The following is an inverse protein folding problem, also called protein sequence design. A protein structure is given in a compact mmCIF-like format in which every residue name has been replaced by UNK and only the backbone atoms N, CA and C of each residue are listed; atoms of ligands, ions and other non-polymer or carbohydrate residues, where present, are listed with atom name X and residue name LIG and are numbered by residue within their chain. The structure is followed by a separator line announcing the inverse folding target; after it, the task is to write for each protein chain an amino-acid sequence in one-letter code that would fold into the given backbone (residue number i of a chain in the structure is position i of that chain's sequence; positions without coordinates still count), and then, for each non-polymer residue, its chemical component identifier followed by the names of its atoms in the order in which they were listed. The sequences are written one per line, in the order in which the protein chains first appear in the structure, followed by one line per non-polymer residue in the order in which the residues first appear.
data_IF_661395924498
#
_entry.id   IF_661395924498
#
_cell.length_a   1.000
_cell.length_b   1.000
_cell.length_c   1.000
_cell.angle_alpha   90.00
_cell.angle_beta   90.00
_cell.angle_gamma   90.00
#
_symmetry.space_group_name_H-M   'P 1'
#
loop_
_entity.id
_entity.type
_entity.pdbx_description
1 polymer ?
#
# COMPACT_ATOMS: atom_id res chain seq x y z
N UNK A 1 78.54 24.47 -2.65
CA UNK A 1 76.90 24.55 -2.25
C UNK A 1 76.40 23.56 -2.88
N UNK A 2 76.09 22.88 -1.99
CA UNK A 2 74.95 21.55 -2.49
C UNK A 2 74.11 21.69 -1.62
N UNK A 3 72.67 20.42 -1.94
CA UNK A 3 71.53 20.54 -1.24
C UNK A 3 70.53 21.58 -1.04
N UNK A 4 69.42 21.57 -1.51
CA UNK A 4 68.04 21.71 -1.32
C UNK A 4 67.36 21.09 -2.38
N UNK A 5 67.75 19.86 -3.01
CA UNK A 5 66.46 19.21 -3.57
C UNK A 5 66.32 17.94 -3.10
N UNK A 6 64.75 17.59 -3.18
CA UNK A 6 64.35 16.39 -2.30
C UNK A 6 63.42 16.62 -1.16
N UNK A 7 62.63 17.72 -0.71
CA UNK A 7 61.14 17.23 -0.10
C UNK A 7 59.90 17.86 -0.54
N UNK A 8 59.87 17.04 -1.68
CA UNK A 8 58.35 17.83 -2.60
C UNK A 8 57.70 16.54 -2.83
N UNK A 9 58.15 15.43 -2.85
CA UNK A 9 57.54 14.31 -3.60
C UNK A 9 57.08 13.04 -2.61
N UNK A 10 56.26 13.22 -1.90
CA UNK A 10 55.73 11.87 -1.32
C UNK A 10 54.18 12.26 -0.40
N UNK A 11 53.60 13.42 -0.63
CA UNK A 11 52.44 13.89 -0.51
C UNK A 11 51.42 12.90 -1.50
N UNK A 12 51.50 12.68 -3.15
CA UNK A 12 50.83 12.23 -3.76
C UNK A 12 50.55 10.88 -3.66
N UNK A 13 50.92 10.23 -3.06
CA UNK A 13 50.06 8.90 -3.51
C UNK A 13 49.49 8.10 -2.16
N UNK A 14 48.95 9.08 -1.40
CA UNK A 14 48.04 8.67 -0.31
C UNK A 14 46.48 9.21 -0.27
N UNK A 15 46.47 9.58 -1.39
CA UNK A 15 44.86 9.98 -2.16
C UNK A 15 44.55 9.16 -3.52
N UNK A 16 44.50 7.78 -3.22
CA UNK A 16 43.77 6.75 -4.03
C UNK A 16 42.59 6.52 -3.65
N UNK A 17 41.86 7.46 -3.29
CA UNK A 17 39.96 7.36 -3.02
C UNK A 17 40.04 6.12 -2.98
N UNK A 18 39.64 5.03 -2.40
CA UNK A 18 38.91 3.86 -2.51
C UNK A 18 37.59 4.69 -2.28
N UNK A 19 37.47 4.96 -3.19
CA UNK A 19 35.50 4.84 -4.29
C UNK A 19 35.39 3.38 -3.89
N UNK A 20 35.07 2.89 -2.97
CA UNK A 20 34.19 2.02 -3.30
C UNK A 20 32.76 2.16 -3.53
N UNK A 21 32.53 2.01 -4.93
CA UNK A 21 31.54 2.11 -5.54
C UNK A 21 30.54 1.26 -4.75
N UNK A 22 29.79 2.09 -4.05
CA UNK A 22 27.99 1.46 -3.23
C UNK A 22 27.64 1.31 -4.09
N UNK A 23 27.32 0.04 -4.46
CA UNK A 23 26.17 -0.83 -4.92
C UNK A 23 25.45 -0.34 -4.20
N UNK A 24 24.47 1.12 -5.10
CA UNK A 24 23.09 1.36 -4.41
C UNK A 24 22.46 0.04 -4.63
N UNK A 25 21.82 -0.66 -3.28
CA UNK A 25 20.96 -1.51 -3.20
C UNK A 25 19.49 -1.27 -3.63
N UNK A 26 19.30 -1.32 -5.15
CA UNK A 26 18.27 -0.85 -5.51
C UNK A 26 17.16 -1.87 -5.29
N UNK A 27 16.04 -1.03 -5.62
CA UNK A 27 14.80 -1.92 -5.11
C UNK A 27 14.45 -2.57 -6.09
N UNK A 28 14.24 -4.16 -6.48
CA UNK A 28 14.09 -5.12 -7.18
C UNK A 28 12.36 -5.31 -7.13
N UNK A 29 11.31 -5.46 -7.97
CA UNK A 29 10.56 -5.82 -8.17
C UNK A 29 10.25 -7.55 -7.73
N UNK A 30 11.38 -8.16 -8.02
CA UNK A 30 10.83 -9.70 -8.63
C UNK A 30 11.82 -9.75 -6.93
N UNK A 31 11.97 -9.46 -6.02
CA UNK A 31 12.63 -9.52 -4.68
C UNK A 31 11.79 -9.04 -3.92
N UNK A 32 11.06 -7.63 -4.14
CA UNK A 32 10.14 -7.10 -2.87
C UNK A 32 8.90 -7.77 -2.91
N UNK A 33 7.80 -7.40 -1.98
CA UNK A 33 7.01 -7.41 -1.62
C UNK A 33 5.62 -6.46 -1.47
N UNK A 34 4.49 -6.43 -1.99
CA UNK A 34 3.59 -6.02 -1.89
C UNK A 34 2.44 -6.81 -1.62
N UNK A 35 1.46 -6.58 -0.56
CA UNK A 35 0.29 -7.33 -0.83
C UNK A 35 -0.72 -6.79 -2.11
N UNK A 36 -1.66 -7.86 -2.28
CA UNK A 36 -2.58 -7.25 -3.29
C UNK A 36 -3.31 -6.22 -3.43
N UNK A 37 -4.06 -6.54 -1.92
CA UNK A 37 -4.68 -5.63 -1.64
C UNK A 37 -4.24 -4.47 -0.64
N UNK A 38 -4.54 -3.30 -1.13
CA UNK A 38 -4.14 -2.05 -0.01
C UNK A 38 -5.89 -2.41 0.86
N UNK A 39 -5.37 -2.55 1.85
CA UNK A 39 -6.36 -2.59 3.10
C UNK A 39 -6.68 -1.42 3.72
N UNK A 40 -7.36 -0.74 3.40
CA UNK A 40 -7.38 0.85 3.94
C UNK A 40 -8.63 0.56 4.96
N UNK A 41 -8.68 1.32 6.31
CA UNK A 41 -9.81 1.36 7.23
C UNK A 41 -10.23 3.25 7.62
N UNK A 42 -11.47 3.41 8.11
CA UNK A 42 -12.22 4.54 8.44
C UNK A 42 -11.14 5.40 9.38
N UNK A 43 -10.38 4.48 10.46
CA UNK A 43 -9.83 5.08 11.43
C UNK A 43 -8.17 4.94 11.12
N UNK A 44 -8.23 4.99 9.41
CA UNK A 44 -6.49 4.39 9.61
C UNK A 44 -5.49 3.41 10.11
N UNK A 45 -6.38 2.79 11.44
CA UNK A 45 -5.43 2.28 12.11
C UNK A 45 -5.24 0.72 11.54
N UNK A 46 -5.34 0.47 10.63
CA UNK A 46 -5.00 -1.08 9.47
C UNK A 46 -3.39 -0.48 8.96
N UNK A 47 -2.41 -1.17 9.32
CA UNK A 47 -0.94 -1.32 8.88
C UNK A 47 -1.19 -1.77 7.96
N UNK A 48 -0.70 -1.11 6.80
CA UNK A 48 -0.51 -1.95 4.97
C UNK A 48 1.28 -1.75 5.40
N UNK A 49 1.86 -3.28 5.14
CA UNK A 49 3.53 -3.29 4.79
C UNK A 49 3.89 -3.67 3.50
N UNK A 50 4.58 -2.45 3.23
CA UNK A 50 5.39 -2.79 1.84
C UNK A 50 7.02 -3.15 1.99
N UNK A 51 7.32 -4.27 1.56
CA UNK A 51 8.50 -4.93 1.82
C UNK A 51 9.74 -4.76 0.40
N UNK A 52 10.14 -3.71 0.76
CA UNK A 52 11.73 -3.18 -0.15
C UNK A 52 12.56 -4.05 -0.58
N UNK A 53 13.07 -4.87 -0.97
CA UNK A 53 14.22 -5.51 -1.28
C UNK A 53 14.82 -5.57 -2.78
N UNK A 54 16.59 -4.91 -2.50
CA UNK A 54 16.92 -4.95 -3.77
C UNK A 54 18.14 -6.26 -3.67
N UNK A 55 18.79 -6.51 -4.37
CA UNK A 55 20.17 -7.63 -5.26
C UNK A 55 20.79 -7.86 -3.55
N UNK A 56 21.10 -7.14 -2.96
CA UNK A 56 21.98 -7.76 -1.53
C UNK A 56 21.27 -7.59 -0.36
N UNK A 57 19.34 -7.33 -0.39
CA UNK A 57 19.09 -7.62 0.72
C UNK A 57 18.04 -6.32 0.53
N UNK A 58 17.45 -6.13 2.32
CA UNK A 58 16.59 -4.87 2.74
C UNK A 58 17.18 -3.72 1.93
N UNK A 59 16.40 -2.93 1.67
CA UNK A 59 16.84 -1.27 1.20
C UNK A 59 16.21 -0.35 2.26
N UNK A 60 16.75 0.27 2.90
CA UNK A 60 17.24 1.23 4.03
C UNK A 60 16.95 2.31 3.56
N UNK A 61 15.70 3.51 3.99
CA UNK A 61 15.75 4.59 3.68
C UNK A 61 14.75 4.69 2.16
N UNK A 62 14.67 3.89 1.45
CA UNK A 62 13.88 4.29 0.34
C UNK A 62 12.60 4.62 -0.03
N UNK A 63 12.25 5.60 -0.60
CA UNK A 63 10.91 6.44 -0.77
C UNK A 63 9.90 5.65 -1.49
N UNK A 64 8.97 4.82 -0.46
CA UNK A 64 8.04 3.84 -1.23
C UNK A 64 6.48 5.38 -1.64
N UNK A 65 5.98 5.41 -2.66
CA UNK A 65 4.82 5.97 -2.94
C UNK A 65 3.57 4.58 -3.82
N UNK A 66 2.45 4.75 -2.86
CA UNK A 66 1.49 4.37 -3.53
C UNK A 66 0.43 5.34 -4.42
N UNK A 67 0.35 5.24 -5.31
CA UNK A 67 -0.28 6.15 -6.46
C UNK A 67 -1.54 5.35 -6.54
N UNK A 68 -2.47 5.77 -6.76
CA UNK A 68 -3.85 5.29 -6.85
C UNK A 68 -4.18 6.03 -8.17
N UNK A 69 -4.89 5.40 -9.06
CA UNK A 69 -5.25 6.00 -9.97
C UNK A 69 -6.50 6.79 -10.38
N UNK A 70 -6.45 7.57 -11.19
CA UNK A 70 -7.53 9.24 -11.58
C UNK A 70 -8.23 8.44 -11.97
N UNK A 71 -9.23 7.04 -12.24
CA UNK A 71 -10.33 6.46 -11.98
C UNK A 71 -11.10 5.84 -10.77
N UNK A 72 -9.71 5.14 -10.02
CA UNK A 72 -10.24 4.75 -8.55
C UNK A 72 -10.19 5.99 -7.63
N UNK A 73 -9.46 6.88 -7.46
CA UNK A 73 -9.42 7.91 -6.41
C UNK A 73 -10.40 8.92 -6.53
N UNK A 74 -11.48 8.76 -7.35
CA UNK A 74 -12.69 9.88 -6.60
C UNK A 74 -13.75 8.55 -6.29
N UNK A 75 -13.17 7.19 -6.35
CA UNK A 75 -14.75 6.63 -5.89
C UNK A 75 -14.03 6.24 -4.58
N UNK A 76 -12.87 6.23 -3.99
CA UNK A 76 -12.50 5.77 -2.96
C UNK A 76 -13.01 6.73 -1.85
N UNK A 77 -13.63 6.31 -0.66
CA UNK A 77 -14.38 7.30 0.22
C UNK A 77 -12.93 7.95 1.39
N UNK A 78 -12.12 9.13 1.13
CA UNK A 78 -11.13 9.62 1.52
C UNK A 78 -11.32 10.14 3.04
N UNK A 79 -10.54 9.59 4.05
CA UNK A 79 -11.03 10.39 5.07
C UNK A 79 -10.32 12.04 5.46
N UNK A 80 -11.03 12.96 5.98
CA UNK A 80 -9.76 14.22 6.23
C UNK A 80 -8.86 14.47 6.69
N UNK A 81 -7.97 14.57 6.22
CA UNK A 81 -6.59 14.70 6.42
C UNK A 81 -5.56 13.35 5.83
N UNK A 82 -6.07 12.49 5.02
CA UNK A 82 -5.74 11.48 4.24
C UNK A 82 -5.00 12.41 3.03
N UNK A 83 -3.96 11.94 3.05
CA UNK A 83 -3.50 12.74 1.67
C UNK A 83 -3.65 11.33 0.44
N UNK A 84 -3.83 12.49 -0.74
CA UNK A 84 -4.16 11.20 -2.17
C UNK A 84 -4.08 12.15 -3.42
N UNK A 85 -3.76 11.26 -4.72
CA UNK A 85 -3.77 10.16 -4.56
C UNK A 85 -2.30 9.51 -4.78
N UNK A 86 -1.47 9.81 -3.97
CA UNK A 86 0.11 10.03 -3.61
C UNK A 86 0.10 9.55 -2.10
N UNK A 87 -0.01 8.60 -1.69
CA UNK A 87 0.81 8.43 -0.08
C UNK A 87 2.09 7.73 -0.38
N UNK A 88 2.72 8.30 1.01
CA UNK A 88 4.12 8.22 1.14
C UNK A 88 4.80 7.67 2.18
N UNK A 89 5.69 6.46 2.38
CA UNK A 89 6.38 6.01 3.69
C UNK A 89 7.90 5.94 3.27
N UNK A 90 8.87 5.64 3.98
CA UNK A 90 10.11 5.28 4.07
C UNK A 90 10.34 4.39 4.50
N UNK A 91 11.60 3.06 3.87
CA UNK A 91 11.19 2.01 4.40
C UNK A 91 12.76 2.45 5.79
N UNK A 92 12.13 1.11 6.65
CA UNK A 92 13.11 1.29 7.76
C UNK A 92 14.78 -0.10 7.34
N UNK A 93 15.02 -0.18 8.82
CA UNK A 93 16.21 -1.15 8.68
C UNK A 93 15.98 -2.41 7.71
N UNK A 94 14.89 -2.88 8.01
CA UNK A 94 14.56 -3.89 7.72
C UNK A 94 14.05 -4.08 6.44
N UNK A 95 13.65 -2.78 5.25
CA UNK A 95 13.18 -2.82 4.09
C UNK A 95 11.90 -2.42 4.09
N UNK A 96 11.24 -2.03 5.26
CA UNK A 96 9.30 -2.17 4.95
C UNK A 96 9.39 -0.65 5.57
N UNK A 97 8.44 -0.26 4.51
CA UNK A 97 7.34 1.19 4.83
C UNK A 97 6.22 0.59 4.84
N UNK A 98 5.27 1.08 5.88
CA UNK A 98 4.37 0.74 6.57
C UNK A 98 3.28 2.27 6.34
N UNK A 99 2.41 2.11 5.99
CA UNK A 99 1.04 2.90 5.68
C UNK A 99 -0.21 2.58 6.48
N UNK A 100 -0.48 4.08 7.64
CA UNK A 100 -1.86 4.02 7.75
C UNK A 100 -2.84 4.56 7.30
N UNK A 101 -3.92 4.33 6.72
CA UNK A 101 -4.37 4.94 5.63
C UNK A 101 -5.51 4.76 6.25
N UNK A 102 -6.61 6.14 6.32
CA UNK A 102 -7.72 6.08 6.61
C UNK A 102 -8.66 6.73 5.33
N UNK A 103 -9.43 5.72 4.86
CA UNK A 103 -10.68 6.01 3.96
C UNK A 103 -11.31 4.22 3.95
N UNK A 104 -12.49 4.57 3.25
CA UNK A 104 -13.23 3.32 3.18
C UNK A 104 -13.99 3.17 1.43
N UNK A 105 -14.32 2.09 0.99
CA UNK A 105 -14.82 1.36 -0.13
C UNK A 105 -13.98 0.19 -0.58
N UNK A 106 -14.01 -0.42 -1.34
CA UNK A 106 -14.02 -1.48 -2.12
C UNK A 106 -13.43 -1.00 -3.67
N UNK A 107 -12.46 -1.03 -4.29
CA UNK A 107 -12.18 -0.81 -6.10
C UNK A 107 -11.37 -1.80 -6.29
N UNK A 108 -11.66 -2.74 -7.46
CA UNK A 108 -11.04 -3.70 -8.07
C UNK A 108 -10.65 -3.83 -9.45
N UNK A 109 -9.72 -3.45 -10.24
CA UNK A 109 -9.46 -3.72 -11.45
C UNK A 109 -10.88 -4.18 -12.41
N UNK A 110 -11.83 -5.06 -12.20
CA UNK A 110 -13.00 -5.66 -12.46
C UNK A 110 -14.16 -4.40 -12.17
N UNK A 111 -14.24 -3.78 -10.99
CA UNK A 111 -15.13 -2.88 -11.23
C UNK A 111 -15.31 -1.62 -11.44
N UNK A 112 -13.57 -1.21 -12.60
CA UNK A 112 -13.65 0.13 -12.89
C UNK A 112 -13.17 -0.56 -14.51
N UNK A 113 -13.97 -1.64 -15.10
CA UNK A 113 -14.09 -2.15 -16.41
C UNK A 113 -12.91 -2.94 -17.17
N UNK A 114 -12.35 -3.86 -16.10
CA UNK A 114 -11.57 -5.22 -16.70
C UNK A 114 -10.25 -4.57 -17.30
N UNK A 115 -8.93 -4.77 -15.60
CA UNK A 115 -7.59 -4.92 -16.86
C UNK A 115 -7.21 -2.62 -16.18
N UNK A 116 -8.01 -2.53 -15.87
CA UNK A 116 -7.60 -0.74 -15.09
C UNK A 116 -6.73 -0.77 -14.09
N UNK A 117 -5.82 -0.30 -14.00
CA UNK A 117 -4.59 -0.14 -12.95
C UNK A 117 -6.28 0.70 -11.71
N UNK A 118 -5.97 -0.02 -10.31
CA UNK A 118 -6.55 0.28 -9.40
C UNK A 118 -5.03 1.35 -8.62
N UNK A 119 -4.52 0.87 -8.06
CA UNK A 119 -3.06 1.58 -7.51
C UNK A 119 -2.04 0.88 -7.88
N UNK A 120 -1.38 1.87 -7.68
CA UNK A 120 0.52 0.90 -8.38
C UNK A 120 1.68 0.92 -6.44
N UNK A 121 2.38 0.80 -6.12
CA UNK A 121 3.58 0.48 -5.69
C UNK A 121 4.71 0.70 -6.35
N UNK A 122 4.93 2.24 -6.15
CA UNK A 122 6.65 2.41 -6.26
C UNK A 122 7.60 2.31 -5.09
N UNK A 123 8.73 2.31 -5.52
CA UNK A 123 10.02 2.54 -4.62
C UNK A 123 11.06 2.90 -5.60
N UNK A 124 11.12 4.29 -5.08
CA UNK A 124 12.73 5.18 -5.73
C UNK A 124 12.53 5.42 -7.16
N UNK A 125 10.80 5.48 -7.66
CA UNK A 125 10.18 5.72 -8.45
C UNK A 125 10.26 4.34 -9.35
N UNK A 126 10.40 2.96 -9.04
CA UNK A 126 10.33 1.85 -9.72
C UNK A 126 9.24 0.89 -9.08
N UNK A 127 7.97 0.58 -10.21
CA UNK A 127 7.16 0.02 -9.91
C UNK A 127 6.92 -1.28 -9.24
N UNK A 128 7.40 -1.24 -8.04
CA UNK A 128 6.99 -3.09 -7.48
C UNK A 128 5.99 -3.96 -7.83
N UNK A 129 4.81 -3.24 -7.99
CA UNK A 129 3.37 -4.14 -7.95
C UNK A 129 2.39 -3.41 -8.72
N UNK A 130 0.96 -3.65 -9.19
CA UNK A 130 -0.40 -3.12 -8.98
C UNK A 130 -0.85 -4.00 -8.03
N UNK A 131 -1.94 -2.92 -7.45
CA UNK A 131 -3.17 -3.45 -6.35
C UNK A 131 -4.23 -3.25 -6.34
N UNK A 132 -4.80 -3.71 -5.59
CA UNK A 132 -6.17 -3.45 -6.03
C UNK A 132 -6.84 -3.03 -3.90
N UNK A 133 -8.29 -2.07 -4.13
CA UNK A 133 -8.48 -1.71 -2.43
C UNK A 133 -9.10 -2.28 -1.97
N UNK A 134 -9.35 -2.46 -0.49
CA UNK A 134 -9.77 -2.94 0.08
C UNK A 134 -10.53 -2.57 1.53
N UNK A 135 -11.53 -2.64 1.71
CA UNK A 135 -11.83 -1.78 3.36
C UNK A 135 -12.75 -2.39 3.94
N UNK A 136 -12.65 -2.62 5.62
CA UNK A 136 -14.43 -2.84 6.00
C UNK A 136 -15.55 -2.36 5.92
N UNK A 137 -14.99 -0.97 5.18
CA UNK A 137 -16.21 0.03 4.81
C UNK A 137 -16.34 -0.41 3.34
N UNK A 138 -16.94 -1.93 2.87
CA UNK A 138 -17.07 -1.73 1.28
C UNK A 138 -18.21 -1.44 0.36
N UNK A 139 -18.93 -0.81 1.27
CA UNK A 139 -20.23 -0.71 0.62
C UNK A 139 -21.05 0.67 1.07
N UNK A 140 -21.53 1.06 0.47
CA UNK A 140 -22.26 2.68 1.07
C UNK A 140 -23.71 1.89 1.86
N UNK A 141 -24.70 2.77 2.35
CA UNK A 141 -25.80 2.31 3.52
C UNK A 141 -26.74 1.46 2.70
N UNK A 142 -26.32 1.39 1.11
CA UNK A 142 -27.72 0.38 0.45
C UNK A 142 -27.02 -0.63 0.40
N UNK A 143 -25.65 -0.63 0.11
CA UNK A 143 -25.04 -2.20 -0.14
C UNK A 143 -24.00 -1.97 -1.57
N UNK A 144 -24.31 -1.15 -1.90
CA UNK A 144 -23.38 -0.87 -3.52
C UNK A 144 -21.81 -0.63 -2.88
N UNK A 145 -20.88 -1.31 -3.78
CA UNK A 145 -19.68 -0.83 -3.99
C UNK A 145 -19.58 0.58 -5.00
N UNK A 146 -18.65 0.90 -4.57
CA UNK A 146 -18.27 2.24 -5.50
C UNK A 146 -17.92 2.21 -6.77
N UNK A 147 -17.89 1.16 -7.06
CA UNK A 147 -18.05 0.96 -8.51
C UNK A 147 -19.19 0.69 -9.54
N UNK A 148 -19.93 0.38 -8.69
CA UNK A 148 -21.47 -0.48 -8.84
C UNK A 148 -22.23 1.13 -9.81
N UNK A 149 -23.32 0.60 -10.82
CA UNK A 149 -24.15 2.06 -11.53
C UNK A 149 -25.11 2.36 -10.20
N UNK A 150 -25.33 1.84 -9.67
CA UNK A 150 -26.49 2.44 -8.34
C UNK A 150 -25.29 3.41 -7.27
N UNK A 151 -24.44 3.11 -6.84
CA UNK A 151 -23.70 3.68 -6.58
C UNK A 151 -23.76 5.45 -5.81
N UNK A 152 -24.31 5.83 -4.86
CA UNK A 152 -24.74 7.29 -4.63
C UNK A 152 -23.90 7.83 -3.97
N UNK A 153 -22.66 6.94 -3.22
CA UNK A 153 -21.39 7.40 -1.99
C UNK A 153 -22.38 7.64 -1.04
N UNK A 154 -21.36 7.58 0.18
CA UNK A 154 -21.85 8.01 1.63
C UNK A 154 -20.95 9.71 1.65
N UNK A 155 -21.67 10.21 1.92
CA UNK A 155 -21.22 11.46 2.77
C UNK A 155 -19.93 11.10 4.14
N UNK A 156 -20.03 10.09 4.56
CA UNK A 156 -18.35 9.97 5.27
C UNK A 156 -18.14 8.50 5.13
N UNK A 157 -17.15 7.95 5.32
CA UNK A 157 -16.66 6.38 5.25
C UNK A 157 -17.32 5.35 6.57
N UNK A 158 -18.06 4.93 6.45
CA UNK A 158 -18.43 4.51 7.64
C UNK A 158 -19.26 3.14 7.63
N UNK A 159 -18.82 2.11 8.59
CA UNK A 159 -18.77 0.59 8.51
C UNK A 159 -20.13 0.44 9.67
N UNK A 160 -20.85 -0.25 8.82
CA UNK A 160 -22.13 -0.14 9.16
C UNK A 160 -22.56 -1.62 8.85
N UNK A 161 -24.28 -1.84 9.14
CA UNK A 161 -24.74 -3.27 8.63
C UNK A 161 -24.86 -3.38 7.34
N UNK A 162 -24.57 -2.32 6.25
CA UNK A 162 -24.50 -2.73 4.84
C UNK A 162 -23.20 -3.58 4.75
N UNK A 163 -21.97 -3.11 5.51
CA UNK A 163 -20.68 -4.04 5.20
C UNK A 163 -20.81 -5.53 6.29
N UNK A 164 -21.39 -5.22 7.08
CA UNK A 164 -21.53 -6.71 8.20
C UNK A 164 -22.62 -7.86 6.96
N UNK A 165 -23.69 -6.93 6.18
CA UNK A 165 -24.33 -8.18 5.89
C UNK A 165 -23.32 -8.24 4.11
N UNK A 166 -22.63 -7.36 3.59
CA UNK A 166 -21.80 -8.16 2.45
C UNK A 166 -20.83 -9.08 2.81
N UNK A 167 -20.03 -8.54 3.90
CA UNK A 167 -18.81 -9.71 4.21
C UNK A 167 -19.16 -10.80 4.79
N UNK A 168 -20.58 -10.65 5.45
CA UNK A 168 -21.44 -12.21 6.01
C UNK A 168 -21.14 -13.61 5.32
N UNK A 169 -21.64 -13.21 3.58
CA UNK A 169 -21.84 -14.21 2.98
C UNK A 169 -20.13 -14.63 2.37
N UNK A 170 -19.87 -14.22 1.91
CA UNK A 170 -18.65 -14.32 1.52
C UNK A 170 -17.54 -15.86 2.49
N UNK A 171 -17.26 -14.87 3.92
CA UNK A 171 -16.71 -15.61 5.26
C UNK A 171 -17.44 -16.72 5.38
N UNK A 172 -18.92 -16.64 4.86
CA UNK A 172 -19.65 -17.62 5.76
C UNK A 172 -19.61 -18.81 4.89
N UNK A 173 -19.55 -18.69 3.26
CA UNK A 173 -19.34 -19.82 2.21
C UNK A 173 -18.12 -20.34 2.32
N UNK A 174 -17.31 -19.56 2.49
CA UNK A 174 -15.93 -19.87 2.18
C UNK A 174 -15.65 -19.44 0.29
N UNK A 175 -16.33 -18.40 0.16
CA UNK A 175 -16.56 -18.21 -1.96
C UNK A 175 -15.73 -16.95 -1.69
N UNK A 176 -14.93 -16.80 -2.70
CA UNK A 176 -14.50 -15.91 -3.58
C UNK A 176 -14.90 -14.61 -3.55
N UNK A 177 -14.61 -13.51 -2.59
CA UNK A 177 -15.44 -11.99 -3.06
C UNK A 177 -13.29 -11.25 -2.58
N UNK A 178 -13.66 -10.45 -3.76
CA UNK A 178 -12.52 -9.77 -3.87
C UNK A 178 -12.46 -8.83 -2.47
N UNK A 179 -13.58 -8.25 -1.93
CA UNK A 179 -13.51 -6.75 -1.63
C UNK A 179 -13.86 -7.55 -0.40
N UNK A 180 -13.67 -8.80 0.11
CA UNK A 180 -13.97 -9.51 1.62
C UNK A 180 -12.39 -10.38 2.02
N UNK A 181 -11.75 -10.17 1.14
CA UNK A 181 -10.35 -10.94 1.15
C UNK A 181 -9.81 -10.12 1.52
N UNK A 182 -8.90 -10.32 2.46
CA UNK A 182 -8.21 -9.53 3.67
C UNK A 182 -6.36 -9.79 4.04
N UNK A 183 -6.45 -11.72 3.79
CA UNK A 183 -5.69 -12.34 3.96
C UNK A 183 -4.59 -13.22 2.81
N UNK A 184 -3.47 -13.05 2.79
CA UNK A 184 -2.64 -14.00 1.78
C UNK A 184 -2.90 -15.28 2.09
N UNK A 185 -3.77 -15.84 0.97
CA UNK A 185 -3.25 -15.66 -0.65
C UNK A 185 -4.79 -14.93 -1.06
N UNK A 186 -4.22 -13.59 -1.79
CA UNK A 186 -5.65 -12.75 -1.85
C UNK A 186 -6.68 -12.62 -2.78
N UNK A 187 -5.85 -14.01 -3.61
CA UNK A 187 -7.22 -14.67 -4.89
C UNK A 187 -7.75 -16.18 -4.59
N UNK A 188 -8.05 -16.19 -3.52
CA UNK A 188 -8.57 -17.66 -2.85
C UNK A 188 -10.00 -17.43 -2.26
N UNK A 189 -10.47 -18.34 -1.55
CA UNK A 189 -12.26 -18.26 -0.82
C UNK A 189 -11.14 -17.30 0.56
N UNK A 190 -12.33 -16.31 0.87
CA UNK A 190 -12.46 -16.00 1.80
C UNK A 190 -12.61 -16.60 3.04
N UNK A 191 -11.88 -16.75 4.04
CA UNK A 191 -11.49 -17.69 5.08
C UNK A 191 -11.64 -16.81 6.61
N UNK A 192 -11.76 -17.65 7.21
CA UNK A 192 -11.62 -17.30 9.48
C UNK A 192 -10.46 -15.74 9.55
N UNK A 193 -9.75 -16.29 8.48
CA UNK A 193 -7.99 -15.13 8.68
C UNK A 193 -9.20 -13.77 8.37
N UNK A 194 -9.66 -13.68 7.38
CA UNK A 194 -10.36 -12.29 6.87
C UNK A 194 -11.46 -11.50 7.76
N UNK A 195 -12.46 -12.53 8.48
CA UNK A 195 -13.41 -12.47 9.39
C UNK A 195 -12.32 -11.77 10.76
N UNK A 196 -11.31 -12.21 11.21
CA UNK A 196 -10.34 -11.68 11.99
C UNK A 196 -10.15 -9.95 11.63
N UNK A 197 -9.81 -9.94 10.67
CA UNK A 197 -9.69 -8.63 10.10
C UNK A 197 -10.46 -7.68 10.26
N UNK A 198 -11.96 -7.71 9.79
CA UNK A 198 -13.14 -7.19 9.22
C UNK A 198 -14.14 -7.06 10.77
N UNK A 199 -14.05 -7.92 11.52
CA UNK A 199 -15.20 -8.32 12.66
C UNK A 199 -14.74 -6.89 13.63
N UNK A 200 -13.69 -6.44 14.02
CA UNK A 200 -13.30 -5.63 14.87
C UNK A 200 -13.81 -3.85 14.49
N UNK A 201 -13.60 -3.60 13.13
CA UNK A 201 -14.26 -2.94 12.35
C UNK A 201 -15.49 -2.55 12.35
N UNK A 202 -16.21 -3.69 12.17
CA UNK A 202 -17.90 -3.75 12.09
C UNK A 202 -18.26 -3.55 13.64
N UNK A 203 -17.92 -4.52 13.99
CA UNK A 203 -18.28 -4.39 16.03
C UNK A 203 -18.45 -3.02 16.50
N UNK A 204 -17.28 -1.66 15.97
CA UNK A 204 -16.48 -0.69 16.59
C UNK A 204 -17.99 0.11 15.76
N UNK A 205 -17.89 0.05 14.77
CA UNK A 205 -18.62 1.02 13.87
C UNK A 205 -17.94 1.74 13.36
N UNK A 206 -16.31 1.60 13.45
CA UNK A 206 -15.32 2.78 12.65
C UNK A 206 -15.45 3.22 11.53
N UNK A 207 -15.78 4.55 11.65
CA UNK A 207 -15.99 5.89 11.15
C UNK A 207 -14.91 7.34 11.01
N UNK A 208 -15.11 8.10 10.27
CA UNK A 208 -14.69 8.95 9.82
C UNK A 208 -15.24 10.04 8.89
N UNK A 209 -15.13 11.74 8.64
CA UNK A 209 -15.59 12.37 7.92
C UNK A 209 -14.92 11.99 6.54
N UNK A 210 -15.49 12.16 5.34
CA UNK A 210 -14.84 12.18 3.81
C UNK A 210 -14.79 13.70 3.48
N UNK A 211 -13.66 13.87 3.02
CA UNK A 211 -13.19 14.72 2.45
C UNK A 211 -13.57 15.60 1.26
#
# INVERSE_FOLDING_TARGET
MARFFRISLVLAIVGMFAATAAMANIPDPALSNCPAFLTITPDGSFTYTVTVNGATGPVNGSLVEIRVSAQADPVVCWCVGQVHPSITAVTNASGEADFNIAGGGCVSAAGLGGGAVVAQVLADGIELCQIEINSPDAVDSGGFLPTDDDYVGDANCVVGLADAVFHTGPIAGGTAEVCSNFTDPYDDTVALGDAVIVTPYIVNGTSCVAQ
#
